data_IF_568328405946
#
_entry.id   IF_568328405946
#
_cell.length_a   1.000
_cell.length_b   1.000
_cell.length_c   1.000
_cell.angle_alpha   90.00
_cell.angle_beta   90.00
_cell.angle_gamma   90.00
#
_symmetry.space_group_name_H-M   'P 1'
#
loop_
_entity.id
_entity.type
_entity.pdbx_description
1 polymer ?
#
# COMPACT_ATOMS: atom_id res chain seq x y z
N UNK A 1 -17.94 6.74 -14.71
CA UNK A 1 -17.70 5.65 -15.38
C UNK A 1 -17.86 4.56 -14.95
N UNK A 2 -17.13 4.41 -13.18
CA UNK A 2 -16.46 3.28 -12.38
C UNK A 2 -17.60 2.94 -11.48
N UNK A 3 -19.29 3.65 -11.30
CA UNK A 3 -19.72 3.41 -9.98
C UNK A 3 -20.43 2.10 -9.43
N UNK A 4 -20.39 1.20 -10.96
CA UNK A 4 -20.99 0.08 -9.96
C UNK A 4 -20.10 -1.25 -9.99
N UNK A 5 -18.47 -0.18 -10.53
CA UNK A 5 -17.50 -1.62 -10.40
C UNK A 5 -16.58 -0.80 -8.64
N UNK A 6 -16.31 -1.83 -8.12
CA UNK A 6 -15.28 -1.80 -7.46
C UNK A 6 -13.73 -1.59 -7.10
N UNK A 7 -13.81 -0.34 -7.70
CA UNK A 7 -12.22 0.09 -8.63
C UNK A 7 -11.16 0.41 -7.56
N UNK A 8 -11.64 0.74 -6.49
CA UNK A 8 -10.27 1.07 -5.85
C UNK A 8 -9.98 -0.59 -4.92
N UNK A 9 -10.73 -1.68 -4.16
CA UNK A 9 -11.02 -2.73 -4.56
C UNK A 9 -9.68 -3.13 -5.42
N UNK A 10 -10.15 -3.14 -7.13
CA UNK A 10 -9.63 -3.63 -7.66
C UNK A 10 -7.76 -3.03 -8.16
N UNK A 11 -7.66 -1.67 -7.50
CA UNK A 11 -6.37 -1.01 -7.37
C UNK A 11 -5.85 -1.78 -6.90
N UNK A 12 -6.45 -1.49 -5.23
CA UNK A 12 -5.74 -2.16 -4.22
C UNK A 12 -5.37 -3.35 -4.15
N UNK A 13 -5.73 -4.47 -4.82
CA UNK A 13 -5.61 -5.65 -5.38
C UNK A 13 -4.66 -6.24 -6.19
N UNK A 14 -4.45 -5.31 -7.07
CA UNK A 14 -3.34 -5.80 -7.94
C UNK A 14 -2.17 -5.79 -7.67
N UNK A 15 -0.96 -4.57 -6.67
CA UNK A 15 -0.22 -5.00 -6.11
C UNK A 15 -0.05 -6.35 -5.44
N UNK A 16 -0.94 -7.11 -4.27
CA UNK A 16 -1.16 -8.53 -3.85
C UNK A 16 -0.76 -9.43 -4.94
N UNK A 17 -1.69 -9.39 -5.76
CA UNK A 17 -1.56 -10.38 -7.06
C UNK A 17 0.05 -10.30 -7.61
N UNK A 18 0.23 -9.16 -7.82
CA UNK A 18 1.77 -8.95 -8.57
C UNK A 18 2.90 -9.89 -7.51
N UNK A 19 2.77 -9.36 -5.67
CA UNK A 19 3.36 -9.94 -4.76
C UNK A 19 3.62 -10.82 -5.06
N UNK A 20 2.13 -12.02 -4.94
CA UNK A 20 2.29 -13.45 -4.88
C UNK A 20 3.02 -14.15 -5.97
N UNK A 21 2.25 -13.43 -7.15
CA UNK A 21 2.99 -13.47 -8.57
C UNK A 21 4.59 -13.68 -8.60
N UNK A 22 4.93 -12.78 -7.68
CA UNK A 22 6.46 -12.89 -8.09
C UNK A 22 7.04 -13.57 -6.75
N UNK A 23 6.34 -14.19 -5.78
CA UNK A 23 6.03 -14.99 -4.80
C UNK A 23 6.68 -16.34 -5.35
N UNK A 24 5.41 -16.10 -6.48
CA UNK A 24 5.70 -18.42 -6.98
C UNK A 24 6.47 -18.05 -7.86
N UNK A 25 6.45 -17.38 -9.05
CA UNK A 25 6.88 -17.58 -10.10
C UNK A 25 8.33 -18.04 -10.50
N UNK A 26 8.60 -18.89 -11.11
CA UNK A 26 10.49 -19.50 -11.21
C UNK A 26 10.74 -18.64 -12.76
N UNK A 27 10.58 -17.21 -12.46
CA UNK A 27 11.93 -16.57 -13.70
C UNK A 27 13.10 -15.60 -13.16
N UNK A 28 13.21 -15.34 -13.94
CA UNK A 28 14.71 -14.87 -14.23
C UNK A 28 14.74 -13.12 -13.14
N UNK A 29 15.77 -12.98 -12.61
CA UNK A 29 15.34 -11.29 -12.01
C UNK A 29 14.73 -10.24 -12.94
N UNK A 30 15.23 -10.51 -14.28
CA UNK A 30 14.64 -9.45 -15.18
C UNK A 30 12.92 -9.68 -15.07
N UNK A 31 12.64 -11.01 -15.54
CA UNK A 31 11.38 -11.43 -15.49
C UNK A 31 10.58 -10.56 -14.23
N UNK A 32 11.28 -10.71 -12.81
CA UNK A 32 9.95 -10.25 -11.50
C UNK A 32 10.21 -8.91 -11.70
N UNK A 33 11.17 -7.70 -12.06
CA UNK A 33 11.18 -6.81 -12.35
C UNK A 33 10.34 -6.37 -13.31
N UNK A 34 10.29 -6.89 -14.16
CA UNK A 34 9.20 -6.43 -15.35
C UNK A 34 8.02 -6.62 -14.90
N UNK A 35 7.61 -8.27 -13.75
CA UNK A 35 5.83 -8.30 -13.30
C UNK A 35 6.01 -7.34 -12.25
N UNK A 36 6.82 -6.51 -11.30
CA UNK A 36 6.58 -5.77 -10.65
C UNK A 36 6.13 -4.41 -11.54
N UNK A 37 6.99 -4.16 -12.68
CA UNK A 37 6.68 -2.88 -13.43
C UNK A 37 5.33 -2.79 -14.26
N UNK A 38 4.17 -4.31 -14.40
CA UNK A 38 3.25 -4.09 -15.04
C UNK A 38 2.29 -3.87 -13.92
N UNK A 39 2.58 -4.64 -12.77
CA UNK A 39 1.19 -4.81 -11.38
C UNK A 39 1.15 -3.26 -11.17
N UNK A 40 2.55 -2.58 -10.98
CA UNK A 40 2.46 -0.48 -10.19
C UNK A 40 1.72 -0.34 -11.47
N UNK A 41 2.24 -0.55 -12.70
CA UNK A 41 1.78 0.80 -14.15
C UNK A 41 0.42 0.07 -14.23
N UNK A 42 -0.25 -0.86 -14.18
CA UNK A 42 -1.79 -1.00 -14.26
C UNK A 42 -2.55 -0.41 -13.23
N UNK A 43 -1.87 -0.43 -11.82
CA UNK A 43 -2.59 0.18 -10.74
C UNK A 43 -2.38 1.92 -10.93
N UNK A 44 -1.31 2.09 -11.85
CA UNK A 44 -1.14 3.88 -11.63
C UNK A 44 -1.80 4.37 -12.96
N UNK A 45 -2.53 3.55 -13.50
CA UNK A 45 -2.68 4.00 -15.22
C UNK A 45 -3.98 3.77 -14.51
N UNK A 46 -5.16 3.09 -13.95
CA UNK A 46 -6.24 3.11 -13.38
C UNK A 46 -6.44 4.39 -12.31
N UNK A 47 -5.84 4.40 -11.75
CA UNK A 47 -5.72 5.74 -10.77
C UNK A 47 -5.75 6.84 -11.66
N UNK A 48 -4.92 6.96 -12.55
CA UNK A 48 -5.01 8.20 -13.32
C UNK A 48 -6.83 7.71 -13.99
N UNK A 49 -7.06 7.14 -14.71
CA UNK A 49 -8.65 7.20 -14.59
C UNK A 49 -9.46 7.42 -13.79
N UNK A 50 -9.23 6.83 -12.83
CA UNK A 50 -10.12 6.92 -11.29
C UNK A 50 -9.79 8.76 -11.39
N UNK A 51 -8.72 9.14 -10.74
CA UNK A 51 -8.59 10.64 -10.97
C UNK A 51 -9.00 11.33 -11.80
N UNK A 52 -9.10 10.65 -12.69
CA UNK A 52 -9.98 11.83 -13.81
C UNK A 52 -11.19 11.95 -14.31
N UNK A 53 -11.99 10.73 -13.24
CA UNK A 53 -13.21 10.56 -13.75
C UNK A 53 -14.09 11.29 -12.33
N UNK A 54 -13.03 11.35 -10.84
CA UNK A 54 -13.48 12.45 -9.99
C UNK A 54 -13.96 13.66 -10.29
N UNK A 55 -15.29 14.01 -9.70
CA UNK A 55 -15.99 14.82 -9.90
C UNK A 55 -15.83 15.87 -8.33
N UNK A 56 -14.96 17.03 -8.79
CA UNK A 56 -14.62 18.28 -8.12
C UNK A 56 -15.91 19.04 -7.59
N UNK A 57 -16.73 19.10 -8.27
CA UNK A 57 -18.23 20.13 -8.34
C UNK A 57 -19.07 19.55 -6.83
N UNK A 58 -19.08 18.24 -6.86
CA UNK A 58 -19.96 17.47 -5.54
C UNK A 58 -19.48 17.26 -4.50
N UNK A 59 -18.24 17.29 -4.36
CA UNK A 59 -17.79 17.52 -2.80
C UNK A 59 -17.89 16.14 -2.24
N UNK A 60 -17.54 15.71 -1.22
CA UNK A 60 -17.69 14.46 -0.29
C UNK A 60 -16.87 12.97 -1.01
N UNK A 61 -16.92 11.82 -0.24
CA UNK A 61 -16.49 10.55 -0.77
C UNK A 61 -17.27 9.91 -2.20
N UNK A 62 -16.31 9.81 -3.01
CA UNK A 62 -16.82 9.06 -4.26
C UNK A 62 -16.03 7.76 -4.39
N UNK A 63 -16.61 7.02 -5.24
CA UNK A 63 -16.03 5.14 -5.16
C UNK A 63 -16.04 4.60 -3.98
N UNK A 64 -17.21 4.47 -3.48
CA UNK A 64 -17.47 4.32 -2.06
C UNK A 64 -17.96 2.67 -2.22
N UNK A 65 -16.92 2.14 -1.38
CA UNK A 65 -17.68 0.47 -1.35
C UNK A 65 -17.75 -0.13 0.05
N UNK A 66 -18.59 -0.13 0.63
CA UNK A 66 -19.56 -0.60 1.70
C UNK A 66 -19.46 -1.92 1.89
N UNK A 67 -19.31 -2.58 2.69
CA UNK A 67 -19.81 -3.64 3.15
C UNK A 67 -19.69 -4.35 4.58
N UNK A 68 -20.62 -4.62 5.56
CA UNK A 68 -20.82 -5.02 6.95
C UNK A 68 -19.62 -6.34 7.10
N UNK A 69 -18.70 -6.22 8.14
CA UNK A 69 -17.37 -7.05 7.90
C UNK A 69 -17.38 -7.45 9.47
N UNK A 70 -17.12 -7.16 10.02
CA UNK A 70 -17.59 -7.40 11.35
C UNK A 70 -18.90 -7.02 12.62
N UNK A 71 -19.76 -8.04 12.34
CA UNK A 71 -21.14 -6.98 13.29
C UNK A 71 -21.32 -6.81 14.38
N UNK A 72 -20.05 -7.67 15.24
CA UNK A 72 -19.70 -7.51 16.74
C UNK A 72 -19.49 -5.89 16.96
N UNK A 73 -18.44 -5.85 16.25
CA UNK A 73 -17.88 -4.60 16.65
C UNK A 73 -17.74 -3.20 15.79
N UNK A 74 -19.47 -3.14 15.29
CA UNK A 74 -19.75 -2.47 13.77
C UNK A 74 -18.73 -2.24 13.10
N UNK A 75 -17.24 -3.14 12.55
CA UNK A 75 -16.23 -3.03 11.78
C UNK A 75 -16.70 -2.74 10.67
N UNK A 76 -16.30 -2.20 9.47
CA UNK A 76 -16.71 -2.09 7.72
C UNK A 76 -15.70 -2.45 7.13
N UNK A 77 -16.28 -2.93 6.23
CA UNK A 77 -15.44 -2.65 4.64
C UNK A 77 -15.74 -1.43 3.88
N UNK A 78 -15.37 -0.26 4.59
CA UNK A 78 -15.69 0.90 4.43
C UNK A 78 -14.84 1.71 3.43
N UNK A 79 -14.58 1.76 2.14
CA UNK A 79 -13.85 2.36 1.56
C UNK A 79 -14.16 3.56 0.41
N UNK A 80 -13.16 4.39 0.13
CA UNK A 80 -13.74 5.44 -0.02
C UNK A 80 -12.72 6.76 -0.96
N UNK A 81 -12.53 7.52 -1.92
CA UNK A 81 -11.96 8.62 -1.72
C UNK A 81 -12.35 9.83 -1.61
N UNK A 82 -11.80 11.64 -0.81
CA UNK A 82 -12.55 12.49 -0.88
C UNK A 82 -11.59 13.33 -1.81
N UNK A 83 -11.84 14.36 -1.94
CA UNK A 83 -10.52 15.35 -2.29
C UNK A 83 -9.25 15.66 -2.18
N UNK A 84 -9.17 15.12 -1.03
CA UNK A 84 -7.48 14.85 -0.29
C UNK A 84 -6.93 13.88 -0.46
N UNK A 85 -8.08 12.91 -0.30
CA UNK A 85 -7.37 11.53 -0.71
C UNK A 85 -7.24 11.22 -1.87
N UNK A 86 -7.88 11.55 -3.04
CA UNK A 86 -7.79 11.22 -4.42
C UNK A 86 -6.54 11.53 -4.76
N UNK A 87 -5.98 12.62 -4.65
CA UNK A 87 -4.81 13.00 -5.04
C UNK A 87 -3.17 12.08 -3.94
N UNK A 88 -3.59 12.10 -3.03
CA UNK A 88 -2.72 11.31 -2.37
C UNK A 88 -2.59 9.53 -2.46
N UNK A 89 -3.63 8.88 -2.93
CA UNK A 89 -3.54 7.82 -3.95
C UNK A 89 -3.14 7.71 -5.17
N UNK A 90 -2.98 8.75 -5.61
CA UNK A 90 -2.87 8.92 -7.24
C UNK A 90 -1.37 8.85 -6.95
N UNK A 91 -0.97 9.77 -5.92
CA UNK A 91 0.36 10.11 -6.08
C UNK A 91 1.26 8.80 -5.53
N UNK A 92 1.22 7.84 -4.56
CA UNK A 92 1.15 6.72 -4.20
C UNK A 92 1.15 5.76 -5.07
N UNK A 93 0.40 5.53 -6.61
CA UNK A 93 0.68 4.75 -7.67
C UNK A 93 1.59 5.10 -8.28
N UNK A 94 2.08 6.34 -8.25
CA UNK A 94 3.15 6.95 -9.07
C UNK A 94 4.20 6.93 -8.24
N UNK A 95 4.69 7.18 -7.49
CA UNK A 95 5.65 6.75 -6.65
C UNK A 95 5.88 5.52 -6.45
N UNK A 96 5.16 4.23 -6.39
CA UNK A 96 4.99 2.73 -6.47
C UNK A 96 5.52 2.53 -7.75
N UNK A 97 5.23 2.79 -8.59
CA UNK A 97 5.59 2.61 -10.15
C UNK A 97 6.69 3.34 -10.68
N UNK A 98 7.14 4.10 -9.96
CA UNK A 98 8.59 4.92 -10.02
C UNK A 98 9.70 4.34 -9.14
N UNK A 99 9.28 4.13 -7.99
CA UNK A 99 10.01 3.01 -7.14
C UNK A 99 10.59 1.47 -7.42
N UNK A 100 9.88 1.43 -8.23
CA UNK A 100 10.18 0.01 -8.79
C UNK A 100 11.61 0.06 -9.81
N UNK A 101 11.18 1.20 -11.07
CA UNK A 101 12.32 1.73 -11.70
C UNK A 101 13.66 1.83 -11.28
N UNK A 102 13.45 2.54 -10.24
CA UNK A 102 14.64 3.32 -9.25
C UNK A 102 15.47 2.53 -8.83
N UNK A 103 14.63 0.67 -8.20
CA UNK A 103 14.92 -0.47 -7.49
C UNK A 103 15.52 -1.55 -9.17
N UNK A 104 15.55 -1.40 -9.86
CA UNK A 104 16.25 -2.49 -11.02
C UNK A 104 17.43 -2.80 -10.69
N UNK A 105 18.58 -1.63 -9.68
CA UNK A 105 19.85 -2.28 -9.94
C UNK A 105 20.04 -2.65 -8.42
N UNK A 106 18.95 -3.07 -7.67
CA UNK A 106 19.05 -4.23 -6.79
C UNK A 106 19.32 -5.62 -7.56
N UNK A 107 20.12 -6.84 -7.26
CA UNK A 107 20.70 -7.60 -7.18
C UNK A 107 21.02 -8.52 -6.48
N UNK A 108 20.52 -8.20 -5.43
CA UNK A 108 20.66 -9.44 -3.46
C UNK A 108 19.28 -9.43 -3.71
N UNK A 109 18.78 -11.11 -3.22
CA UNK A 109 17.33 -11.50 -2.74
C UNK A 109 15.85 -10.48 -3.89
N UNK A 110 16.47 -10.27 -4.96
CA UNK A 110 15.44 -10.07 -6.20
C UNK A 110 14.11 -10.16 -5.61
N UNK A 111 13.86 -11.69 -5.52
CA UNK A 111 12.22 -11.74 -5.10
C UNK A 111 12.04 -10.90 -4.02
N UNK A 112 11.93 -11.14 -3.08
CA UNK A 112 11.99 -10.92 -1.53
C UNK A 112 11.96 -9.02 -1.80
N UNK A 113 12.69 -8.68 -2.27
CA UNK A 113 12.53 -6.94 -2.34
C UNK A 113 11.30 -6.64 -3.15
N UNK A 114 11.11 -6.94 -4.57
CA UNK A 114 9.96 -6.91 -4.91
C UNK A 114 8.73 -7.32 -4.48
N UNK A 115 8.50 -8.38 -3.89
CA UNK A 115 7.49 -8.83 -2.83
C UNK A 115 6.60 -7.92 -1.74
N UNK A 116 7.69 -7.40 -1.59
CA UNK A 116 7.29 -6.31 -0.32
C UNK A 116 7.31 -5.09 -0.72
N UNK A 117 8.17 -4.82 -1.46
CA UNK A 117 7.32 -3.58 -2.46
C UNK A 117 6.48 -3.43 -2.81
N UNK A 118 5.86 -3.90 -3.46
CA UNK A 118 4.11 -4.27 -3.65
C UNK A 118 2.86 -4.44 -2.39
N UNK A 119 3.53 -5.15 -1.73
CA UNK A 119 3.00 -5.06 -0.28
C UNK A 119 3.15 -3.86 0.49
N UNK A 120 4.10 -2.96 0.32
CA UNK A 120 4.00 -2.00 0.75
C UNK A 120 3.35 -0.88 0.01
N UNK A 121 3.28 -0.95 -1.27
CA UNK A 121 2.51 -0.04 -2.24
C UNK A 121 0.63 -0.44 -1.53
N UNK A 122 0.70 -1.84 -1.59
CA UNK A 122 -1.00 -2.60 -1.11
C UNK A 122 -1.38 -1.52 0.60
N UNK A 123 -0.57 -1.63 1.12
CA UNK A 123 -0.89 -1.10 2.79
C UNK A 123 -1.33 0.51 2.82
N UNK A 124 -0.24 1.22 1.68
CA UNK A 124 -0.23 2.68 1.61
C UNK A 124 -1.53 3.37 0.91
N UNK A 125 -2.24 2.34 0.03
CA UNK A 125 -3.13 2.66 -0.57
C UNK A 125 -4.36 2.56 0.04
N UNK A 126 -4.44 1.73 1.33
CA UNK A 126 -5.15 1.12 1.99
C UNK A 126 -5.18 2.50 2.84
N UNK A 127 -4.66 2.82 3.40
CA UNK A 127 -4.15 4.18 4.17
C UNK A 127 -5.10 5.25 3.89
N UNK A 128 -4.93 5.44 2.61
CA UNK A 128 -5.89 6.33 1.80
C UNK A 128 -7.06 6.27 1.81
N UNK A 129 -7.45 5.17 1.58
CA UNK A 129 -8.71 5.20 0.94
C UNK A 129 -9.80 4.29 1.89
N UNK A 130 -9.42 4.02 3.03
CA UNK A 130 -9.98 3.55 4.17
C UNK A 130 -10.85 4.95 4.90
N UNK A 131 -11.96 4.54 5.17
CA UNK A 131 -13.13 5.20 5.92
C UNK A 131 -13.76 4.99 7.10
N UNK A 132 -13.11 3.42 7.43
CA UNK A 132 -13.70 2.88 9.05
C UNK A 132 -12.25 3.04 9.62
N UNK A 133 -12.17 3.32 10.75
CA UNK A 133 -10.96 3.29 11.66
C UNK A 133 -10.75 2.02 11.96
N UNK A 134 -11.44 1.05 12.36
CA UNK A 134 -10.38 -0.14 12.58
C UNK A 134 -10.07 -0.72 10.98
N UNK A 135 -10.24 -0.41 10.06
CA UNK A 135 -9.49 -0.65 8.71
C UNK A 135 -8.67 0.02 8.19
N UNK A 136 -8.81 1.19 8.73
CA UNK A 136 -7.54 2.07 8.55
C UNK A 136 -6.61 1.68 9.46
N UNK A 137 -6.63 1.23 10.50
CA UNK A 137 -5.64 0.71 11.41
C UNK A 137 -4.96 -0.22 10.98
N UNK A 138 -5.49 -0.93 10.86
CA UNK A 138 -5.27 -2.62 10.11
C UNK A 138 -4.20 -2.08 8.67
N UNK A 139 -4.50 -1.01 7.86
CA UNK A 139 -3.53 -0.71 6.81
C UNK A 139 -2.72 -0.01 7.03
N UNK A 140 -2.50 0.70 8.33
CA UNK A 140 -1.32 1.43 9.21
C UNK A 140 -0.30 0.15 9.88
N UNK A 141 -0.78 -1.10 10.32
CA UNK A 141 -0.23 -2.20 10.94
C UNK A 141 0.74 -2.80 9.62
N UNK A 142 -0.33 -2.94 8.50
CA UNK A 142 0.32 -4.19 7.46
C UNK A 142 1.14 -3.08 6.93
N UNK A 143 1.77 -1.78 6.70
CA UNK A 143 2.90 -1.05 6.13
C UNK A 143 4.13 -1.33 6.98
N UNK A 144 4.11 -1.43 8.09
CA UNK A 144 5.19 -1.66 8.97
C UNK A 144 6.32 -2.78 8.62
N UNK A 145 5.03 -4.13 8.29
CA UNK A 145 5.72 -5.46 7.97
C UNK A 145 6.65 -5.05 6.48
N UNK A 146 6.31 -4.77 5.65
CA UNK A 146 6.73 -4.52 4.53
C UNK A 146 8.39 -3.66 4.62
N UNK A 147 7.80 -2.58 5.51
CA UNK A 147 8.82 -1.74 5.85
C UNK A 147 10.23 -2.02 6.42
N UNK A 148 9.88 -2.85 7.84
CA UNK A 148 10.95 -3.38 8.50
C UNK A 148 11.53 -4.17 7.88
N UNK A 149 11.17 -5.15 6.33
CA UNK A 149 11.76 -5.85 6.12
C UNK A 149 12.93 -5.38 4.59
N UNK A 150 12.03 -4.24 3.99
CA UNK A 150 12.67 -3.20 3.43
C UNK A 150 14.06 -2.69 3.97
N UNK A 151 13.96 -2.18 5.12
CA UNK A 151 15.13 -1.51 5.76
C UNK A 151 15.48 -2.73 6.07
N UNK A 152 15.58 -3.62 6.78
CA UNK A 152 16.66 -4.62 7.71
C UNK A 152 17.62 -5.48 6.54
N UNK A 153 17.03 -5.36 5.16
CA UNK A 153 17.87 -6.46 4.51
C UNK A 153 18.41 -5.22 3.30
N UNK A 154 17.65 -4.62 2.93
CA UNK A 154 18.31 -3.84 1.57
C UNK A 154 18.69 -2.39 2.48
N UNK A 155 18.43 -2.07 3.31
CA UNK A 155 19.12 -0.67 3.88
C UNK A 155 20.61 -0.33 3.88
N UNK A 156 21.20 0.46 4.25
CA UNK A 156 22.46 0.88 4.58
C UNK A 156 23.58 -0.11 5.24
N UNK A 157 24.56 -0.47 4.99
CA UNK A 157 25.46 -1.12 5.79
C UNK A 157 26.52 -0.80 6.33
N UNK A 158 27.05 -1.37 7.37
CA UNK A 158 28.02 -0.95 8.32
C UNK A 158 29.56 -0.31 7.08
N UNK A 159 30.34 0.57 7.48
CA UNK A 159 30.22 1.62 8.51
C UNK A 159 28.92 2.31 8.28
N UNK A 160 29.24 2.68 7.29
CA UNK A 160 27.68 4.01 6.83
C UNK A 160 26.40 3.88 7.54
N UNK A 161 25.67 2.49 7.68
CA UNK A 161 24.96 2.34 8.66
C UNK A 161 24.49 1.16 9.48
N UNK A 162 23.45 1.13 10.41
CA UNK A 162 23.44 -0.30 11.15
C UNK A 162 21.37 -0.24 10.82
N UNK A 163 21.78 -0.75 9.58
CA UNK A 163 20.30 -1.58 9.10
C UNK A 163 19.49 -1.83 9.78
N UNK A 164 19.72 -3.03 10.77
CA UNK A 164 19.16 -3.67 12.02
C UNK A 164 18.85 -2.91 12.68
N UNK A 165 19.56 -2.31 13.22
CA UNK A 165 18.90 -1.14 14.33
C UNK A 165 18.41 -0.12 13.67
N UNK A 166 18.43 0.44 12.98
CA UNK A 166 17.24 1.19 12.20
C UNK A 166 15.97 0.80 11.81
N UNK A 167 15.58 -0.58 11.60
CA UNK A 167 14.89 -1.42 11.17
C UNK A 167 13.84 -1.69 12.55
N UNK A 168 14.59 -2.14 13.62
CA UNK A 168 14.04 -2.26 15.19
C UNK A 168 13.30 -1.03 15.84
N UNK A 169 14.08 0.31 15.66
CA UNK A 169 13.82 1.99 15.87
C UNK A 169 12.84 2.27 14.78
N UNK A 170 12.53 1.98 13.82
CA UNK A 170 11.55 2.33 12.99
C UNK A 170 10.45 1.62 13.50
N UNK A 171 10.24 0.51 13.58
CA UNK A 171 9.30 -0.20 14.48
C UNK A 171 8.50 0.18 15.82
N UNK A 172 10.03 -0.12 16.58
CA UNK A 172 9.75 0.21 18.10
C UNK A 172 8.69 1.76 17.80
N UNK A 173 9.25 2.75 17.06
CA UNK A 173 8.67 4.06 17.43
C UNK A 173 7.05 4.26 16.74
N UNK A 174 6.78 3.60 15.71
CA UNK A 174 6.05 3.59 15.10
C UNK A 174 4.80 2.34 15.74
N UNK A 175 4.82 1.51 16.40
CA UNK A 175 4.36 0.83 17.15
C UNK A 175 3.90 1.34 18.47
N UNK A 176 4.57 2.18 18.99
CA UNK A 176 4.65 2.90 20.18
C UNK A 176 3.36 4.14 20.08
N UNK A 177 3.61 4.61 18.32
CA UNK A 177 2.60 5.51 17.92
C UNK A 177 1.23 4.78 17.84
N UNK A 178 1.36 4.20 17.42
CA UNK A 178 0.00 3.26 16.58
C UNK A 178 -0.50 2.78 17.66
N UNK A 179 -0.18 2.08 19.16
CA UNK A 179 -0.45 1.99 20.41
C UNK A 179 -1.43 3.19 20.94
N UNK A 180 -1.14 4.11 20.47
CA UNK A 180 -1.90 5.69 21.06
C UNK A 180 -3.04 5.93 20.48
N UNK A 181 -2.68 5.51 18.52
CA UNK A 181 -3.86 5.86 17.27
C UNK A 181 -5.02 4.54 17.66
N UNK A 182 -4.59 3.33 18.37
CA UNK A 182 -5.65 2.39 18.70
C UNK A 182 -6.55 3.27 19.81
N UNK A 183 -5.67 3.38 20.99
CA UNK A 183 -6.33 4.09 22.02
C UNK A 183 -6.95 4.75 21.82
N UNK A 184 -6.95 5.95 21.08
CA UNK A 184 -7.87 7.10 20.26
C UNK A 184 -9.22 6.03 19.87
N UNK A 185 -8.91 5.39 19.22
CA UNK A 185 -10.13 4.47 17.70
C UNK A 185 -10.82 3.87 19.14
N UNK A 186 -10.43 3.59 20.24
CA UNK A 186 -11.16 3.08 21.03
C UNK A 186 -12.37 3.43 22.00
N UNK A 187 -11.97 4.80 22.18
CA UNK A 187 -12.34 6.07 23.03
C UNK A 187 -13.31 6.83 22.32
N UNK A 188 -13.21 6.79 20.73
CA UNK A 188 -14.21 7.81 20.41
C UNK A 188 -15.06 7.20 19.68
#
# INVERSE_FOLDING_TARGET
MFDDINILSIIMLLPVIGSIAIAVLRVSDRGLKITAAIFTGICFALAIAMFADFDRSVGGLQFVERYTWIKSIDAQYFLGVDGLSAPLFLLTTFLGFLCVFISWNIKERVREYFAWLLLLQFSIMGVFAAQDFLLFFIFWEIELIPMYFLISIWGTKPPLGRREYSAVKYLLYTLLGSAGLLAGILVA
#
